data_IF_311062988556
#
_entry.id   IF_311062988556
#
_cell.length_a   1.000
_cell.length_b   1.000
_cell.length_c   1.000
_cell.angle_alpha   90.00
_cell.angle_beta   90.00
_cell.angle_gamma   90.00
#
_symmetry.space_group_name_H-M   'P 1'
#
loop_
_entity.id
_entity.type
_entity.pdbx_description
1 polymer ?
#
# COMPACT_ATOMS: atom_id res chain seq x y z
N UNK A 1 -7.36 5.61 0.58
CA UNK A 1 -8.20 4.72 2.14
C UNK A 1 -7.13 5.01 3.18
N UNK A 2 -7.57 4.91 4.14
CA UNK A 2 -6.60 4.85 5.56
C UNK A 2 -6.72 3.18 6.53
N UNK A 3 -5.27 2.78 6.23
CA UNK A 3 -5.04 1.46 7.18
C UNK A 3 -4.03 1.55 7.82
N UNK A 4 -3.91 3.17 8.67
CA UNK A 4 -2.83 3.21 9.36
C UNK A 4 -2.87 1.98 10.77
N UNK A 5 -1.98 2.14 11.35
CA UNK A 5 -2.04 1.11 12.59
C UNK A 5 -2.54 -0.30 12.63
N UNK A 6 -2.43 -1.21 11.75
CA UNK A 6 -2.89 -2.45 11.22
C UNK A 6 -1.41 -3.28 11.12
N UNK A 7 -1.75 -4.43 12.04
CA UNK A 7 -0.96 -5.12 11.54
C UNK A 7 -0.61 -5.82 10.75
N UNK A 8 -0.63 -5.25 9.11
CA UNK A 8 -0.67 -5.94 7.80
C UNK A 8 0.67 -6.60 6.94
N UNK A 9 0.94 -7.55 7.10
CA UNK A 9 2.28 -7.69 6.33
C UNK A 9 2.13 -7.50 4.96
N UNK A 10 0.78 -8.00 4.39
CA UNK A 10 0.86 -7.86 2.81
C UNK A 10 -0.68 -7.08 2.19
N UNK A 11 -0.57 -6.90 1.26
CA UNK A 11 -1.83 -6.37 0.95
C UNK A 11 -2.36 -7.33 -0.32
N UNK A 12 -3.58 -7.54 -0.82
CA UNK A 12 -4.44 -8.01 -2.18
C UNK A 12 -3.41 -7.86 -2.87
N UNK A 13 -3.81 -8.40 -4.26
CA UNK A 13 -2.99 -8.57 -5.66
C UNK A 13 -4.47 -7.52 -5.96
N UNK A 14 -5.12 -7.79 -6.02
CA UNK A 14 -7.02 -6.93 -6.13
C UNK A 14 -6.24 -5.48 -6.21
N UNK A 15 -5.45 -4.84 -5.06
CA UNK A 15 -5.93 -3.31 -4.93
C UNK A 15 -5.06 -2.98 -6.57
N UNK A 16 -4.81 -3.09 -7.79
CA UNK A 16 -3.92 -3.17 -8.48
C UNK A 16 -5.15 -2.07 -9.30
N UNK A 17 -6.26 -2.77 -9.34
CA UNK A 17 -8.00 -2.41 -9.78
C UNK A 17 -8.36 -1.05 -9.28
N UNK A 18 -7.35 -0.78 -8.05
CA UNK A 18 -7.91 0.78 -7.99
C UNK A 18 -6.92 1.84 -8.86
N UNK A 19 -7.35 1.94 -9.87
CA UNK A 19 -6.43 2.85 -10.80
C UNK A 19 -7.18 3.79 -10.64
N UNK A 20 -7.85 4.60 -9.84
CA UNK A 20 -8.37 5.93 -9.49
C UNK A 20 -7.90 6.44 -7.75
N UNK A 21 -7.02 5.33 -7.43
CA UNK A 21 -6.70 6.01 -6.18
C UNK A 21 -5.32 6.64 -6.21
N UNK A 22 -5.71 8.02 -5.65
CA UNK A 22 -5.03 9.49 -5.47
C UNK A 22 -3.73 8.94 -4.46
N UNK A 23 -4.04 8.60 -3.50
CA UNK A 23 -3.20 8.20 -2.04
C UNK A 23 -3.73 7.26 -1.30
N UNK A 24 -2.49 6.24 -0.72
CA UNK A 24 -2.93 5.18 0.01
C UNK A 24 -2.09 5.18 1.56
N UNK A 25 -2.96 5.63 2.62
CA UNK A 25 -1.98 5.47 3.72
C UNK A 25 -2.08 4.03 4.56
N UNK A 26 -0.55 3.57 4.56
CA UNK A 26 0.00 2.26 4.96
C UNK A 26 1.03 2.51 6.08
N UNK A 27 0.72 3.52 6.73
CA UNK A 27 1.72 4.15 8.01
C UNK A 27 1.04 2.90 9.16
N UNK A 28 2.52 2.69 10.22
CA UNK A 28 2.26 1.63 11.02
C UNK A 28 2.15 0.39 11.01
N UNK A 29 2.22 -0.07 9.39
CA UNK A 29 2.18 -1.06 9.40
C UNK A 29 3.55 -2.29 9.14
N UNK A 30 3.34 -3.45 9.18
CA UNK A 30 4.54 -4.21 9.53
C UNK A 30 4.90 -4.78 7.95
N UNK A 31 4.82 -4.17 7.39
CA UNK A 31 5.44 -4.05 5.79
C UNK A 31 6.67 -4.31 5.41
N UNK A 32 6.88 -5.61 4.76
CA UNK A 32 8.62 -5.68 4.52
C UNK A 32 8.97 -4.93 3.80
N UNK A 33 10.22 -4.72 3.22
CA UNK A 33 10.82 -3.52 2.26
C UNK A 33 10.33 -4.03 1.26
N UNK A 34 10.47 -5.86 0.60
CA UNK A 34 9.89 -6.10 -0.21
C UNK A 34 8.60 -5.87 -1.01
N UNK A 35 7.49 -6.16 0.21
CA UNK A 35 6.07 -5.77 0.24
C UNK A 35 5.82 -4.15 -0.32
N UNK A 36 6.61 -3.51 0.09
CA UNK A 36 6.81 -1.60 0.30
C UNK A 36 6.73 -1.82 -1.39
N UNK A 37 8.01 -2.35 -1.83
CA UNK A 37 8.47 -1.90 -3.31
C UNK A 37 7.08 -2.87 -4.40
N UNK A 38 6.60 -3.78 -4.01
CA UNK A 38 5.43 -4.84 -4.39
C UNK A 38 4.28 -3.86 -4.67
N UNK A 39 3.88 -3.11 -3.56
CA UNK A 39 2.96 -2.42 -3.81
C UNK A 39 2.80 -1.16 -4.76
N UNK A 40 4.13 -0.46 -4.66
CA UNK A 40 4.86 0.81 -5.35
C UNK A 40 4.44 0.38 -6.71
N UNK A 41 4.54 -0.77 -7.14
CA UNK A 41 4.63 -1.42 -8.85
C UNK A 41 2.91 -1.79 -9.07
N UNK A 42 2.25 -2.28 -8.29
CA UNK A 42 0.99 -2.48 -8.16
C UNK A 42 -0.09 -0.85 -8.50
N UNK A 43 0.69 0.40 -8.09
CA UNK A 43 0.33 1.25 -7.72
C UNK A 43 0.85 2.75 -8.46
N UNK A 44 1.65 2.25 -9.18
CA UNK A 44 2.56 3.48 -9.67
C UNK A 44 2.03 5.20 -10.04
N UNK A 45 0.84 5.17 -9.73
CA UNK A 45 0.27 6.57 -9.78
C UNK A 45 -0.58 6.88 -8.20
N UNK A 46 -0.33 6.17 -7.90
CA UNK A 46 -0.59 6.55 -6.28
C UNK A 46 0.29 6.89 -5.38
N UNK A 47 0.00 7.76 -4.65
CA UNK A 47 0.91 8.51 -3.34
C UNK A 47 0.72 7.36 -2.34
N UNK A 48 1.74 6.41 -1.84
CA UNK A 48 1.79 5.55 -0.83
C UNK A 48 2.23 6.19 0.38
N UNK A 49 2.20 5.91 1.46
CA UNK A 49 2.36 6.75 2.93
C UNK A 49 3.00 5.32 3.52
N UNK A 50 4.59 5.08 4.02
CA UNK A 50 4.68 4.03 4.54
C UNK A 50 4.85 4.29 6.42
N UNK A 51 5.30 5.65 6.56
CA UNK A 51 5.91 6.05 7.47
C UNK A 51 5.17 6.77 8.05
#
# INVERSE_FOLDING_TARGET
>A
MYLYSNQLATLPKEIEQLKNLKSLNLKNNQLSIEEKERIRKLLPKCQIYFE
#
